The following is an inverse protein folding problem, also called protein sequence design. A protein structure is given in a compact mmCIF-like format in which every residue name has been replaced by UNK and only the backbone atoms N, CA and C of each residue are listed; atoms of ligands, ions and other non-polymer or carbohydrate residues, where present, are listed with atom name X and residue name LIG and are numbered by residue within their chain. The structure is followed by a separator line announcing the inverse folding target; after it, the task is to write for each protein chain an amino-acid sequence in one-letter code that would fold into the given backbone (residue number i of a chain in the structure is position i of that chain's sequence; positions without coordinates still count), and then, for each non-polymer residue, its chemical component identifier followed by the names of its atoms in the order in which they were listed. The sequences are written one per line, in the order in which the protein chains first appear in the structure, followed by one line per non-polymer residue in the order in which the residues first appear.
data_IF_044278067813
#
_entry.id   IF_044278067813
#
_cell.length_a   1.000
_cell.length_b   1.000
_cell.length_c   1.000
_cell.angle_alpha   90.00
_cell.angle_beta   90.00
_cell.angle_gamma   90.00
#
_symmetry.space_group_name_H-M   'P 1'
#
loop_
_entity.id
_entity.type
_entity.pdbx_description
1 polymer ?
#
# COMPACT_ATOMS: atom_id res chain seq x y z
N UNK A 1 -14.50 -11.63 7.39
CA UNK A 1 -13.79 -10.93 8.88
C UNK A 1 -13.05 -10.27 7.89
N UNK A 2 -12.01 -8.88 8.24
CA UNK A 2 -10.61 -8.70 7.77
C UNK A 2 -9.88 -8.75 8.94
N UNK A 3 -8.65 -9.27 8.95
CA UNK A 3 -8.12 -9.25 9.95
C UNK A 3 -7.17 -7.99 10.18
N UNK A 4 -6.93 -7.48 10.95
CA UNK A 4 -6.15 -6.18 11.21
C UNK A 4 -4.51 -6.73 10.41
N UNK A 5 -4.19 -5.48 9.96
CA UNK A 5 -2.32 -5.77 9.68
C UNK A 5 -1.75 -5.50 10.87
N UNK A 6 -0.93 -7.13 10.62
CA UNK A 6 0.42 -7.24 11.68
C UNK A 6 1.24 -5.91 11.64
N UNK A 7 1.90 -5.66 12.85
CA UNK A 7 2.97 -4.36 12.84
C UNK A 7 4.24 -5.52 11.92
N UNK A 8 5.21 -4.40 11.69
CA UNK A 8 6.26 -5.13 10.88
C UNK A 8 6.48 -6.04 10.15
N UNK A 9 5.30 -6.08 9.25
CA UNK A 9 5.33 -6.56 7.79
C UNK A 9 5.57 -5.54 7.29
N UNK A 10 6.23 -6.51 5.76
CA UNK A 10 6.52 -5.70 4.66
C UNK A 10 5.92 -4.80 3.48
N UNK A 11 4.50 -4.89 3.99
CA UNK A 11 3.49 -4.32 3.61
C UNK A 11 3.66 -2.78 4.84
N UNK A 12 3.36 -3.31 5.99
CA UNK A 12 3.79 -2.09 7.42
C UNK A 12 4.99 -1.17 7.00
N UNK A 13 5.69 -1.85 6.62
CA UNK A 13 6.80 -1.27 6.70
C UNK A 13 6.60 -0.08 5.40
N UNK A 14 6.47 -0.71 3.71
CA UNK A 14 6.12 0.11 2.94
C UNK A 14 5.00 1.02 2.82
N UNK A 15 3.92 0.70 3.37
CA UNK A 15 2.51 2.37 4.01
C UNK A 15 3.72 3.38 4.71
N UNK A 16 4.32 3.01 5.87
CA UNK A 16 5.12 4.04 6.69
C UNK A 16 5.62 4.95 5.28
N UNK A 17 6.64 4.12 4.70
CA UNK A 17 7.69 4.61 4.19
C UNK A 17 7.28 5.97 3.31
N UNK A 18 5.92 5.20 2.36
CA UNK A 18 5.19 5.92 1.70
C UNK A 18 4.97 7.61 2.35
N UNK A 19 4.20 7.63 3.44
CA UNK A 19 3.94 8.36 4.31
C UNK A 19 5.23 9.35 4.64
N UNK A 20 5.97 9.10 4.15
CA UNK A 20 7.51 10.20 4.44
C UNK A 20 7.20 11.44 3.70
N UNK A 21 6.13 11.58 2.59
CA UNK A 21 6.34 12.11 1.23
C UNK A 21 6.94 12.27 0.63
N UNK A 22 8.05 11.49 0.27
CA UNK A 22 8.91 11.50 -0.53
C UNK A 22 8.50 10.44 -1.81
N UNK A 23 8.98 10.76 -2.71
CA UNK A 23 8.84 10.12 -4.34
C UNK A 23 9.69 8.80 -4.13
N UNK A 24 9.77 7.68 -4.76
CA UNK A 24 10.16 6.59 -4.11
C UNK A 24 10.21 5.59 -5.38
N UNK A 25 11.54 4.99 -6.09
CA UNK A 25 11.45 3.89 -6.78
C UNK A 25 11.55 2.69 -6.26
N UNK A 26 11.05 1.61 -6.86
CA UNK A 26 10.29 0.34 -6.48
C UNK A 26 11.01 -0.29 -5.94
N UNK A 27 12.82 -0.14 -6.36
CA UNK A 27 13.83 -1.43 -5.65
C UNK A 27 14.50 -0.37 -4.56
N UNK A 28 14.16 0.71 -4.79
CA UNK A 28 14.69 1.09 -3.37
C UNK A 28 13.79 0.67 -2.40
N UNK A 29 12.44 0.78 -2.68
CA UNK A 29 11.09 -0.01 -1.38
C UNK A 29 11.55 -1.01 -0.99
N UNK A 30 11.83 -2.17 -2.20
CA UNK A 30 12.27 -3.39 -1.85
C UNK A 30 13.39 -3.69 -0.97
N UNK A 31 14.57 -2.76 -1.24
CA UNK A 31 15.74 -2.98 -0.50
C UNK A 31 15.82 -2.24 1.10
N UNK A 32 14.74 -1.36 1.33
CA UNK A 32 14.50 -0.60 2.69
C UNK A 32 13.46 -1.69 3.81
N UNK A 33 12.15 -2.10 3.11
CA UNK A 33 11.52 -3.30 3.05
C UNK A 33 11.94 -4.47 3.58
N UNK A 34 13.01 -4.99 3.02
CA UNK A 34 13.70 -6.54 3.25
C UNK A 34 12.90 -7.31 2.80
N UNK A 35 12.14 -7.03 1.14
CA UNK A 35 11.27 -7.72 0.37
C UNK A 35 11.21 -7.88 -1.29
N UNK A 36 10.85 -8.70 -2.08
CA UNK A 36 11.33 -8.64 -3.22
C UNK A 36 10.52 -7.33 -4.09
N UNK A 37 10.81 -6.96 -5.35
CA UNK A 37 10.27 -5.97 -6.26
C UNK A 37 9.13 -6.64 -6.65
N UNK A 38 8.83 -7.86 -7.11
CA UNK A 38 7.67 -8.08 -7.24
C UNK A 38 6.70 -8.47 -6.28
N UNK A 39 7.02 -8.44 -4.84
CA UNK A 39 5.84 -8.11 -3.62
C UNK A 39 5.79 -6.69 -3.35
N UNK A 40 6.47 -5.86 -4.15
CA UNK A 40 6.66 -3.98 -3.47
C UNK A 40 5.44 -3.75 -4.94
N UNK A 41 5.47 -4.25 -6.29
CA UNK A 41 4.61 -3.72 -7.49
C UNK A 41 3.27 -4.56 -7.25
N UNK A 42 3.30 -5.87 -6.77
CA UNK A 42 1.95 -6.11 -6.10
C UNK A 42 1.29 -5.37 -5.37
N UNK A 43 1.55 -4.41 -4.22
CA UNK A 43 1.03 -4.03 -3.09
C UNK A 43 1.02 -2.33 -3.49
N UNK A 44 1.79 -1.76 -4.46
CA UNK A 44 1.94 -0.28 -5.00
C UNK A 44 0.61 -0.89 -6.29
N UNK A 45 0.67 -1.44 -7.20
CA UNK A 45 -0.73 -1.37 -7.89
C UNK A 45 -2.02 -1.31 -7.43
N UNK A 46 -1.93 -1.89 -5.86
CA UNK A 46 -3.22 -2.35 -5.37
C UNK A 46 -3.49 -0.71 -4.70
N UNK A 47 -2.57 -0.41 -4.42
CA UNK A 47 -2.86 1.46 -3.75
C UNK A 47 -2.95 2.33 -4.62
N UNK A 48 -2.26 2.53 -5.80
CA UNK A 48 -2.44 3.25 -7.00
C UNK A 48 -4.35 2.87 -7.54
N UNK A 49 -4.16 1.59 -7.76
CA UNK A 49 -5.34 1.21 -8.28
C UNK A 49 -6.65 1.83 -7.61
N UNK A 50 -6.59 2.06 -6.09
CA UNK A 50 -7.58 2.26 -5.15
C UNK A 50 -7.37 4.22 -4.66
N UNK A 51 -6.54 4.77 -5.59
CA UNK A 51 -5.96 6.05 -5.41
C UNK A 51 -5.27 6.32 -3.98
N UNK A 52 -4.73 5.62 -3.11
CA UNK A 52 -3.85 6.06 -2.01
C UNK A 52 -2.51 6.40 -2.23
N UNK A 53 -1.78 6.04 -3.65
CA UNK A 53 -0.62 6.99 -4.25
C UNK A 53 -1.01 7.22 -5.77
N UNK A 54 -0.35 7.86 -6.52
CA UNK A 54 0.16 8.23 -7.45
C UNK A 54 1.50 7.59 -8.36
N UNK A 55 1.53 7.06 -9.46
CA UNK A 55 2.18 6.52 -10.02
C UNK A 55 2.83 7.48 -11.11
N UNK A 56 3.89 7.47 -11.79
CA UNK A 56 4.05 8.81 -11.93
C UNK A 56 5.77 8.08 -12.96
N UNK A 57 5.28 7.26 -13.95
CA UNK A 57 6.50 6.61 -14.54
C UNK A 57 7.02 5.60 -13.38
N UNK A 58 8.08 5.27 -13.48
CA UNK A 58 8.70 4.54 -12.36
C UNK A 58 8.97 4.87 -10.67
N UNK A 59 8.02 6.13 -10.35
CA UNK A 59 7.97 6.65 -9.03
C UNK A 59 6.58 6.57 -8.63
N UNK A 60 6.77 6.43 -7.10
CA UNK A 60 5.48 6.81 -6.39
C UNK A 60 4.91 7.60 -5.48
N UNK A 61 4.27 8.34 -4.99
CA UNK A 61 3.94 9.21 -3.99
C UNK A 61 2.54 9.20 -3.58
N UNK A 62 2.43 9.07 -1.91
CA UNK A 62 1.13 9.42 -1.42
C UNK A 62 0.53 10.04 -1.70
N UNK A 63 -1.19 10.47 -2.20
CA UNK A 63 -1.96 10.85 -2.30
C UNK A 63 -3.20 11.20 -0.63
N UNK A 64 -2.85 9.85 -0.44
CA UNK A 64 -4.59 10.09 0.25
C UNK A 64 -3.74 9.22 1.41
N UNK A 65 -3.81 9.64 2.96
CA UNK A 65 -2.85 9.55 4.14
C UNK A 65 -3.60 8.97 5.50
N UNK A 66 -4.83 7.41 5.21
CA UNK A 66 -5.95 7.50 5.82
C UNK A 66 -5.14 7.14 7.50
N UNK A 67 -4.18 6.70 7.48
CA UNK A 67 -3.52 6.52 9.17
C UNK A 67 -2.60 5.42 9.10
N UNK A 68 -2.22 4.38 10.20
CA UNK A 68 -1.01 3.94 10.58
C UNK A 68 -1.10 2.16 9.75
N UNK A 69 -2.02 2.04 9.74
CA UNK A 69 -2.29 0.60 9.36
C UNK A 69 -2.45 0.62 7.65
N UNK A 70 -2.18 -0.34 7.12
CA UNK A 70 -1.84 -0.36 5.73
C UNK A 70 -3.60 -0.89 5.40
N UNK A 71 -3.86 -0.10 3.91
CA UNK A 71 -4.69 -0.53 3.34
C UNK A 71 -4.70 -1.87 3.11
N UNK A 72 -5.52 -3.30 3.07
CA UNK A 72 -5.74 -4.61 3.05
C UNK A 72 -6.69 -4.91 1.55
N UNK A 73 -6.19 -5.95 0.49
CA UNK A 73 -6.55 -6.70 -0.22
C UNK A 73 -8.09 -7.47 0.51
N UNK A 74 -9.18 -7.52 0.43
CA UNK A 74 -9.75 -8.70 0.62
C UNK A 74 -10.53 -9.67 -0.38
N UNK A 75 -10.21 -10.72 0.07
CA UNK A 75 -10.29 -11.86 -1.21
C UNK A 75 -12.32 -12.14 -0.63
N UNK A 76 -12.95 -12.69 -1.60
CA UNK A 76 -13.18 -13.04 -2.99
C UNK A 76 -12.63 -11.47 -3.94
N UNK A 77 -13.49 -10.64 -3.57
CA UNK A 77 -13.63 -9.39 -4.31
C UNK A 77 -12.67 -8.64 -5.06
N UNK A 78 -11.58 -8.87 -4.35
CA UNK A 78 -10.16 -8.04 -4.37
C UNK A 78 -10.59 -6.48 -4.03
N UNK A 79 -11.64 -6.35 -3.26
CA UNK A 79 -11.81 -4.96 -2.78
C UNK A 79 -10.91 -4.63 -1.55
N UNK A 80 -10.77 -3.25 -1.44
CA UNK A 80 -9.33 -2.83 -0.50
C UNK A 80 -10.33 -2.35 0.61
N UNK A 81 -9.82 -2.64 1.87
CA UNK A 81 -10.69 -2.38 3.43
C UNK A 81 -9.72 -1.53 3.83
N UNK A 82 -9.60 -0.63 4.21
CA UNK A 82 -8.62 0.52 5.32
C UNK A 82 -9.12 0.08 6.41
N UNK A 83 -7.94 -0.32 7.02
CA UNK A 83 -8.60 -0.40 8.82
C UNK A 83 -8.67 0.93 9.57
N UNK A 84 -8.28 2.01 8.95
CA UNK A 84 -7.93 3.31 9.18
C UNK A 84 -9.20 3.92 9.48
N UNK A 85 -10.38 4.08 8.51
CA UNK A 85 -10.91 4.78 8.29
C UNK A 85 -12.48 3.69 7.86
N UNK A 86 -12.19 2.48 7.97
CA UNK A 86 -13.43 1.65 8.16
C UNK A 86 -13.75 1.68 6.42
N UNK A 87 -13.93 2.22 5.83
CA UNK A 87 -14.38 2.16 4.30
C UNK A 87 -13.68 0.53 3.55
N UNK A 88 -14.46 0.70 2.54
CA UNK A 88 -14.32 -0.59 1.45
C UNK A 88 -14.17 -0.11 0.21
N UNK A 89 -13.06 -0.20 -0.56
CA UNK A 89 -12.69 0.50 -1.69
C UNK A 89 -12.93 -0.65 -2.84
N UNK A 90 -13.82 -0.71 -3.16
CA UNK A 90 -13.97 -1.59 -4.55
C UNK A 90 -13.97 -0.80 -5.84
N UNK A 91 -13.05 -1.49 -6.73
CA UNK A 91 -12.71 -1.04 -7.73
C UNK A 91 -14.13 -1.40 -8.95
N UNK A 92 -14.19 -0.54 -9.39
CA UNK A 92 -15.53 -1.11 -10.74
C UNK A 92 -14.80 -1.74 -11.86
#
# INVERSE_FOLDING_TARGET
MVRKPRRNTARFRMWRMLKSGRVWHEDDIALICGTSVNHVRKYLRLLVRQGYILQAGHTYKMLDDTGDLPPVETVPNRATYDPNTGELRCVE
#
